data_IF_027298229402
#
_entry.id   IF_027298229402
#
_cell.length_a   1.000
_cell.length_b   1.000
_cell.length_c   1.000
_cell.angle_alpha   90.00
_cell.angle_beta   90.00
_cell.angle_gamma   90.00
#
_symmetry.space_group_name_H-M   'P 1'
#
loop_
_entity.id
_entity.type
_entity.pdbx_description
1 polymer ?
#
# COMPACT_ATOMS: atom_id res chain seq x y z
N UNK A 1 0.27 -6.56 6.92
CA UNK A 1 -0.91 -6.31 6.97
C UNK A 1 -1.67 -4.96 7.66
N UNK A 2 -2.57 -4.70 7.25
CA UNK A 2 -3.20 -3.02 7.41
C UNK A 2 -4.73 -3.21 7.51
N UNK A 3 -4.95 -2.53 8.88
CA UNK A 3 -6.21 -2.40 9.36
C UNK A 3 -6.82 -1.51 9.46
N UNK A 4 -7.95 -1.37 9.07
CA UNK A 4 -8.93 -0.01 9.13
C UNK A 4 -8.89 0.77 10.16
N UNK A 5 -8.75 2.10 9.85
CA UNK A 5 -8.54 2.94 10.57
C UNK A 5 -8.83 4.38 10.29
N UNK A 6 -9.51 5.61 11.07
CA UNK A 6 -9.93 6.92 10.66
C UNK A 6 -9.18 7.83 10.62
N UNK A 7 -7.83 7.41 10.88
CA UNK A 7 -6.34 8.24 10.72
C UNK A 7 -5.46 8.56 9.49
N UNK A 8 -4.99 10.09 9.55
CA UNK A 8 -4.76 10.37 7.97
C UNK A 8 -3.61 9.22 7.61
N UNK A 9 -3.65 9.31 6.04
CA UNK A 9 -2.55 8.26 6.01
C UNK A 9 -1.17 8.47 6.07
N UNK A 10 -0.35 8.05 6.93
CA UNK A 10 1.16 8.09 7.04
C UNK A 10 1.70 7.85 5.55
N UNK A 11 2.80 8.81 5.60
CA UNK A 11 3.89 8.37 4.52
C UNK A 11 5.04 8.39 4.72
N UNK A 12 5.80 7.58 3.90
CA UNK A 12 6.98 6.89 4.24
C UNK A 12 8.24 7.01 2.94
N UNK A 13 9.19 7.07 3.32
CA UNK A 13 10.11 7.53 2.07
C UNK A 13 11.22 6.09 2.65
N UNK A 14 11.92 5.69 2.07
CA UNK A 14 13.39 4.89 2.13
C UNK A 14 13.83 4.32 0.73
N UNK A 15 15.22 3.89 0.85
CA UNK A 15 16.21 3.69 -0.01
C UNK A 15 16.01 2.21 -1.07
N UNK A 16 15.99 2.39 -1.78
CA UNK A 16 15.34 0.80 -2.43
C UNK A 16 14.18 0.83 -3.32
N UNK A 17 13.39 -0.14 -3.57
CA UNK A 17 12.19 -0.48 -4.77
C UNK A 17 11.38 -1.12 -3.66
N UNK A 18 9.93 -0.94 -4.01
CA UNK A 18 9.22 -1.94 -3.18
C UNK A 18 7.89 -2.43 -4.28
N UNK A 19 7.78 -3.98 -3.84
CA UNK A 19 6.70 -4.90 -4.60
C UNK A 19 6.31 -5.19 -3.42
N UNK A 20 4.54 -4.85 -3.82
CA UNK A 20 3.71 -5.23 -3.32
C UNK A 20 2.55 -6.09 -3.83
N UNK A 21 1.73 -7.32 -3.39
CA UNK A 21 1.02 -7.99 -4.04
C UNK A 21 -0.19 -7.96 -2.63
N UNK A 22 -1.56 -7.98 -3.07
CA UNK A 22 -2.92 -8.09 -2.42
C UNK A 22 -3.11 -9.80 -2.57
N UNK A 23 -3.21 -10.38 -1.33
CA UNK A 23 -3.64 -11.76 -1.29
C UNK A 23 -5.18 -11.50 -0.62
N UNK A 24 -5.79 -10.86 0.90
CA UNK A 24 -6.91 -10.29 0.91
C UNK A 24 -6.96 -8.77 1.27
N UNK A 25 -8.69 -8.33 0.98
CA UNK A 25 -8.73 -6.71 1.11
C UNK A 25 -8.29 -6.05 0.07
N UNK A 26 -9.24 -4.80 0.22
CA UNK A 26 -8.55 -3.82 -1.06
C UNK A 26 -7.73 -2.88 -0.29
N UNK A 27 -6.47 -2.49 -1.05
CA UNK A 27 -6.00 -1.73 -0.27
C UNK A 27 -5.67 -0.11 -1.30
N UNK A 28 -5.55 0.89 -0.26
CA UNK A 28 -5.75 2.10 -1.33
C UNK A 28 -3.67 2.74 -1.00
N UNK A 29 -3.29 2.94 -2.10
CA UNK A 29 -2.08 2.94 -2.12
C UNK A 29 -1.81 4.40 -2.89
N UNK A 30 -1.11 5.74 -1.90
CA UNK A 30 -0.61 6.54 -2.16
C UNK A 30 1.01 6.86 -2.75
N UNK A 31 1.17 7.00 -3.98
CA UNK A 31 2.38 7.45 -4.23
C UNK A 31 2.97 8.35 -4.88
N UNK A 32 3.69 9.21 -4.57
CA UNK A 32 3.89 10.52 -5.07
C UNK A 32 2.49 11.11 -5.68
N UNK A 33 2.25 11.83 -4.56
CA UNK A 33 0.32 11.88 -5.24
C UNK A 33 -0.91 11.35 -5.83
N UNK A 34 -0.23 10.37 -5.86
CA UNK A 34 -1.27 9.38 -6.61
C UNK A 34 -1.72 8.43 -6.13
N UNK A 35 -3.28 8.40 -6.66
CA UNK A 35 -3.91 6.80 -5.17
C UNK A 35 -4.16 5.99 -6.13
N UNK A 36 -4.07 4.62 -5.96
CA UNK A 36 -4.10 3.68 -6.72
C UNK A 36 -5.42 2.47 -5.75
N UNK A 37 -6.12 1.66 -6.06
CA UNK A 37 -6.86 0.90 -5.55
C UNK A 37 -6.17 -0.52 -5.97
N UNK A 38 -6.09 -1.42 -4.99
CA UNK A 38 -5.56 -3.00 -5.38
C UNK A 38 -6.47 -3.62 -4.77
N UNK A 39 -6.84 -4.62 -5.86
CA UNK A 39 -8.04 -5.59 -5.17
C UNK A 39 -7.00 -6.96 -4.96
N UNK A 40 -7.73 -8.17 -4.29
CA UNK A 40 -6.62 -9.02 -4.32
C UNK A 40 -6.50 -9.54 -5.76
N UNK A 41 -4.92 -10.18 -5.68
CA UNK A 41 -4.19 -10.48 -7.19
C UNK A 41 -3.78 -9.43 -8.00
N UNK A 42 -3.98 -8.09 -7.54
CA UNK A 42 -3.02 -6.97 -7.84
C UNK A 42 -1.82 -6.80 -6.91
N UNK A 43 -0.89 -6.43 -7.69
CA UNK A 43 0.74 -5.94 -7.29
C UNK A 43 1.08 -4.95 -7.97
N UNK A 44 2.03 -3.99 -7.19
CA UNK A 44 1.99 -3.20 -7.89
C UNK A 44 4.20 -2.85 -7.62
N UNK A 45 4.77 -2.46 -8.13
CA UNK A 45 6.25 -2.18 -8.18
C UNK A 45 6.95 -0.59 -8.58
N UNK A 46 7.40 -0.29 -7.31
CA UNK A 46 7.83 1.57 -7.17
C UNK A 46 8.77 1.55 -6.58
N UNK A 47 9.37 2.75 -7.04
CA UNK A 47 10.61 3.41 -6.49
C UNK A 47 10.03 4.06 -4.80
N UNK A 48 10.74 3.16 -3.69
CA UNK A 48 10.33 3.68 -2.52
C UNK A 48 10.94 4.52 -1.78
N UNK A 49 11.37 5.52 -2.93
CA UNK A 49 12.31 6.98 -2.39
C UNK A 49 10.83 7.75 -2.79
N UNK A 50 9.65 7.58 -3.14
CA UNK A 50 9.03 8.40 -3.07
C UNK A 50 8.17 8.34 -2.40
N UNK A 51 7.31 9.44 -1.51
CA UNK A 51 6.22 9.56 -0.60
C UNK A 51 5.34 8.33 -0.87
N UNK A 52 4.71 7.12 -0.03
CA UNK A 52 4.13 6.41 -0.58
C UNK A 52 3.35 6.14 1.18
N UNK A 53 1.84 5.77 0.95
CA UNK A 53 1.09 5.62 2.43
C UNK A 53 0.26 4.09 1.82
N UNK A 54 -0.25 3.79 2.21
CA UNK A 54 -1.32 3.04 2.50
C UNK A 54 -2.88 2.46 3.44
N UNK A 55 -3.98 2.48 2.88
CA UNK A 55 -5.02 2.47 3.68
C UNK A 55 -5.79 0.92 3.12
N UNK A 56 -6.39 0.45 4.74
CA UNK A 56 -6.87 -0.42 4.18
C UNK A 56 -9.06 0.21 3.47
N UNK A 57 -9.36 -0.43 3.17
CA UNK A 57 -10.67 0.01 2.51
C UNK A 57 -11.41 -0.61 2.77
N UNK A 58 -12.87 -0.42 2.86
CA UNK A 58 -14.24 -1.39 2.95
C UNK A 58 -14.46 -1.62 4.93
N UNK A 59 -13.20 -1.16 5.65
CA UNK A 59 -13.35 -1.19 6.84
C UNK A 59 -13.18 -2.82 6.91
N UNK A 60 -12.12 -3.11 6.42
CA UNK A 60 -11.71 -4.37 6.18
C UNK A 60 -10.16 -4.70 6.80
N UNK A 61 -9.49 -5.41 7.46
CA UNK A 61 -8.20 -5.75 7.75
C UNK A 61 -7.72 -6.10 5.75
N UNK A 62 -6.77 -5.11 5.48
CA UNK A 62 -5.55 -5.72 3.99
C UNK A 62 -4.19 -6.71 4.37
N UNK A 63 -4.68 -7.92 3.70
CA UNK A 63 -3.04 -8.59 3.83
C UNK A 63 -2.48 -8.62 2.29
N UNK A 64 -1.03 -8.29 2.76
CA UNK A 64 -0.06 -8.19 1.50
C UNK A 64 1.35 -8.69 1.90
N UNK A 65 1.66 -8.96 0.29
CA UNK A 65 3.43 -9.56 0.65
C UNK A 65 3.96 -8.37 0.23
N UNK A 66 4.74 -8.09 1.39
CA UNK A 66 5.75 -6.68 0.58
C UNK A 66 7.10 -7.23 0.56
N UNK A 67 7.89 -6.83 -0.21
CA UNK A 67 8.89 -7.20 -1.02
C UNK A 67 10.08 -5.73 -0.96
N UNK A 68 11.10 -5.87 -0.11
CA UNK A 68 12.01 -4.42 -0.10
C UNK A 68 13.27 -4.58 -0.61
N UNK A 69 13.61 -4.35 -1.88
CA UNK A 69 14.71 -4.93 -2.35
C UNK A 69 15.78 -3.70 -2.65
#
# INVERSE_FOLDING_TARGET
TVEPNDNPMHYNTHEGQEFNLVVEGRLLLSIGGKELTLNVGDSIYFNSQLPHGMKALDGKTVRFLAIIM
#
